data_IF_047045333763
#
_entry.id   IF_047045333763
#
_cell.length_a   1.000
_cell.length_b   1.000
_cell.length_c   1.000
_cell.angle_alpha   90.00
_cell.angle_beta   90.00
_cell.angle_gamma   90.00
#
_symmetry.space_group_name_H-M   'P 1'
#
loop_
_entity.id
_entity.type
_entity.pdbx_description
1 polymer ?
#
# COMPACT_ATOMS: atom_id res chain seq x y z
N UNK A 1 8.44 -18.36 19.73
CA UNK A 1 8.30 -16.91 18.63
C UNK A 1 9.09 -16.01 18.82
N UNK A 2 10.18 -15.52 18.69
CA UNK A 2 10.68 -14.54 19.37
C UNK A 2 10.06 -13.44 18.22
N UNK A 3 9.06 -12.69 18.33
CA UNK A 3 8.51 -11.33 18.16
C UNK A 3 10.03 -10.34 17.99
N UNK A 4 10.85 -9.94 17.08
CA UNK A 4 11.88 -8.91 17.11
C UNK A 4 10.58 -7.51 17.27
N UNK A 5 10.83 -6.96 18.18
CA UNK A 5 10.07 -5.74 18.26
C UNK A 5 11.44 -4.38 17.17
N UNK A 6 11.04 -4.07 16.08
CA UNK A 6 11.17 -3.44 15.23
C UNK A 6 10.89 -2.06 15.01
N UNK A 7 11.88 -0.96 15.14
CA UNK A 7 11.54 0.06 15.27
C UNK A 7 11.59 0.90 13.99
N UNK A 8 10.98 1.99 12.98
CA UNK A 8 11.34 2.83 12.11
C UNK A 8 11.93 3.74 12.69
N UNK A 9 13.42 4.50 12.38
CA UNK A 9 14.15 5.43 13.07
C UNK A 9 13.63 6.84 12.27
N UNK A 10 14.14 6.22 10.83
CA UNK A 10 14.13 7.16 10.04
C UNK A 10 13.67 7.20 8.67
N UNK A 11 13.57 7.99 7.66
CA UNK A 11 12.86 7.50 6.22
C UNK A 11 13.67 8.73 5.22
N UNK A 12 13.83 8.60 4.02
CA UNK A 12 13.92 9.12 2.95
C UNK A 12 13.24 9.06 1.41
N UNK A 13 12.47 9.78 0.82
CA UNK A 13 11.84 10.12 -0.31
C UNK A 13 13.04 9.93 -1.02
N UNK A 14 13.04 8.33 -1.84
CA UNK A 14 13.81 8.74 -3.07
C UNK A 14 13.60 8.41 -4.09
N UNK A 15 12.11 8.43 -4.51
CA UNK A 15 11.19 8.15 -5.70
C UNK A 15 9.96 8.68 -5.81
N UNK A 16 9.35 7.87 -6.66
CA UNK A 16 7.62 7.78 -7.08
C UNK A 16 7.44 6.74 -6.01
N UNK A 17 6.54 7.15 -4.97
CA UNK A 17 6.25 5.70 -3.84
C UNK A 17 6.90 5.20 -3.47
N UNK A 18 8.53 5.89 -3.09
CA UNK A 18 9.72 4.84 -2.90
C UNK A 18 10.31 6.09 -1.68
N UNK A 19 10.57 4.79 -0.79
CA UNK A 19 10.98 5.33 0.57
C UNK A 19 12.01 4.46 0.95
N UNK A 20 13.46 5.13 1.44
CA UNK A 20 14.75 4.54 2.06
C UNK A 20 14.52 4.45 3.55
N UNK A 21 13.40 3.43 3.89
CA UNK A 21 13.69 3.44 5.31
C UNK A 21 14.60 2.72 6.62
N UNK A 22 14.99 3.27 7.69
CA UNK A 22 15.87 3.32 8.73
C UNK A 22 15.58 2.21 9.77
N UNK A 23 16.14 1.48 10.24
CA UNK A 23 15.20 0.67 11.37
C UNK A 23 16.26 0.92 12.66
N UNK A 24 15.61 0.30 14.09
CA UNK A 24 16.57 0.83 15.14
C UNK A 24 17.80 -0.27 15.33
N UNK A 25 18.24 -1.06 14.58
CA UNK A 25 19.30 -1.89 14.65
C UNK A 25 20.21 -1.61 13.36
N UNK A 26 19.97 -0.24 12.42
CA UNK A 26 20.85 0.19 12.02
C UNK A 26 20.85 0.10 10.71
N UNK A 27 19.24 -1.47 10.00
CA UNK A 27 20.04 -1.65 8.84
C UNK A 27 18.55 -0.78 8.46
N UNK A 28 18.90 -0.49 6.53
CA UNK A 28 17.52 -0.04 5.81
C UNK A 28 17.65 -0.68 4.93
N UNK A 29 15.92 -0.49 4.26
CA UNK A 29 15.24 -0.59 3.41
C UNK A 29 14.61 0.01 2.51
N UNK A 30 15.34 0.04 0.85
CA UNK A 30 14.18 0.69 -0.08
C UNK A 30 13.45 0.07 -0.73
N UNK A 31 12.05 0.81 -0.15
CA UNK A 31 10.55 0.19 -0.77
C UNK A 31 10.04 1.23 -1.51
N UNK A 32 9.30 0.57 -2.29
CA UNK A 32 8.35 0.85 -3.55
C UNK A 32 7.63 0.58 -3.16
N UNK A 33 6.16 1.21 -2.53
CA UNK A 33 5.14 1.27 -2.33
C UNK A 33 3.75 1.22 -3.22
N UNK A 34 4.47 1.49 -4.68
CA UNK A 34 3.44 1.50 -5.66
C UNK A 34 2.76 0.64 -5.87
N UNK A 35 2.93 -0.65 -6.25
CA UNK A 35 2.08 -2.16 -6.32
C UNK A 35 1.23 -2.54 -5.61
N UNK A 36 1.41 -1.68 -4.32
CA UNK A 36 0.48 -2.13 -3.45
C UNK A 36 -0.67 -1.08 -2.79
N UNK A 37 -0.35 0.18 -3.40
CA UNK A 37 -1.38 1.42 -3.01
C UNK A 37 -2.34 1.32 -3.83
N UNK A 38 -3.94 0.55 -3.02
CA UNK A 38 -4.78 0.35 -3.95
C UNK A 38 -5.48 -0.14 -2.79
N UNK A 39 -7.33 0.06 -3.08
CA UNK A 39 -8.25 -0.17 -2.03
C UNK A 39 -8.64 0.86 -1.18
N UNK A 40 -9.05 1.07 -0.34
CA UNK A 40 -10.01 2.37 0.18
C UNK A 40 -8.99 3.31 1.40
N UNK A 41 -8.52 2.66 2.01
CA UNK A 41 -6.86 2.80 2.83
C UNK A 41 -6.21 3.66 1.99
N UNK A 42 -5.29 2.34 1.19
CA UNK A 42 -3.79 2.82 0.42
C UNK A 42 -4.13 3.22 -0.65
N UNK A 43 -5.18 2.88 -1.32
CA UNK A 43 -5.41 3.50 -2.92
C UNK A 43 -5.22 4.96 -2.71
N UNK A 44 -6.07 6.38 -1.97
CA UNK A 44 -5.29 7.57 -2.04
C UNK A 44 -3.87 8.29 -2.04
N UNK A 45 -2.95 6.97 -1.51
CA UNK A 45 -1.91 7.24 -1.94
C UNK A 45 -0.63 7.20 -2.67
N UNK A 46 -1.87 6.59 -3.61
CA UNK A 46 -1.38 7.21 -5.47
C UNK A 46 -0.88 8.13 -5.93
N UNK A 47 -1.89 9.27 -4.95
CA UNK A 47 -1.71 10.66 -4.66
C UNK A 47 -0.44 11.32 -4.26
N UNK A 48 0.89 11.14 -4.63
CA UNK A 48 2.25 11.97 -4.17
C UNK A 48 1.92 13.01 -3.07
N UNK A 49 1.09 13.80 -4.00
CA UNK A 49 0.92 15.10 -2.46
C UNK A 49 0.31 14.54 -1.37
N UNK A 50 -0.27 13.30 -1.44
CA UNK A 50 -0.50 12.79 -0.09
C UNK A 50 0.25 11.80 0.67
N UNK A 51 0.90 11.14 -0.49
CA UNK A 51 2.53 9.96 -0.57
C UNK A 51 3.16 10.83 0.33
N UNK A 52 3.92 11.94 0.20
CA UNK A 52 5.05 12.53 0.27
C UNK A 52 4.80 13.56 2.03
N UNK A 53 3.39 13.33 2.50
CA UNK A 53 3.27 13.61 3.83
C UNK A 53 3.33 12.29 4.83
N UNK A 54 3.94 11.78 4.52
CA UNK A 54 4.69 10.71 5.13
C UNK A 54 5.43 10.80 6.67
N UNK A 55 4.85 10.71 7.68
CA UNK A 55 5.71 10.75 8.70
C UNK A 55 5.94 9.56 9.87
N UNK A 56 6.92 9.64 11.42
CA UNK A 56 7.08 8.88 12.03
C UNK A 56 6.32 8.60 12.89
N UNK A 57 5.14 7.84 13.49
CA UNK A 57 4.57 7.98 14.58
C UNK A 57 5.46 7.67 15.76
N UNK A 58 5.58 8.82 16.94
CA UNK A 58 6.47 8.73 18.07
C UNK A 58 6.13 7.50 18.93
N UNK A 59 4.75 7.09 19.21
CA UNK A 59 4.47 6.32 19.83
C UNK A 59 5.12 4.82 19.56
N UNK A 60 4.57 4.39 18.42
CA UNK A 60 4.46 2.95 17.87
C UNK A 60 5.68 3.23 16.92
N UNK A 61 6.31 4.37 16.30
CA UNK A 61 8.03 4.22 15.48
C UNK A 61 7.88 3.24 14.19
N UNK A 62 6.67 3.75 13.38
CA UNK A 62 6.32 3.51 12.14
C UNK A 62 5.61 4.48 11.46
N UNK A 63 5.86 4.54 10.03
CA UNK A 63 5.56 4.69 8.98
C UNK A 63 3.99 5.46 9.23
N UNK A 64 3.36 6.22 9.43
CA UNK A 64 2.19 7.07 8.76
C UNK A 64 1.79 8.11 8.01
N UNK A 65 0.17 7.96 7.21
CA UNK A 65 -0.11 9.00 6.63
C UNK A 65 -1.47 9.63 7.35
N UNK A 66 -1.43 11.09 6.76
CA UNK A 66 -2.39 11.75 6.95
C UNK A 66 -3.81 11.23 7.12
N UNK A 67 -4.10 10.27 5.92
CA UNK A 67 -5.54 9.35 6.04
C UNK A 67 -5.35 8.42 7.21
N UNK A 68 -4.58 7.95 7.49
CA UNK A 68 -4.39 6.70 8.75
C UNK A 68 -4.12 5.77 8.09
N UNK A 69 -3.68 5.85 6.98
CA UNK A 69 -2.64 4.50 6.65
C UNK A 69 -1.28 4.07 7.23
N UNK A 70 -1.29 2.99 7.77
CA UNK A 70 0.44 2.39 8.58
C UNK A 70 0.84 1.39 7.64
N UNK A 71 1.96 1.14 8.25
CA UNK A 71 2.23 -0.44 7.97
C UNK A 71 3.22 -0.44 8.93
N UNK A 72 3.01 -1.85 9.36
CA UNK A 72 3.75 -2.35 10.27
C UNK A 72 5.09 -2.52 10.44
N UNK A 73 6.01 -2.26 11.36
CA UNK A 73 7.51 -1.99 11.17
C UNK A 73 7.83 -3.36 10.61
N UNK A 74 7.72 -4.48 11.32
CA UNK A 74 7.91 -5.63 10.89
C UNK A 74 7.75 -6.00 9.22
N UNK A 75 6.49 -5.71 8.92
CA UNK A 75 6.37 -5.80 7.48
C UNK A 75 7.19 -4.93 6.50
N UNK A 76 7.34 -3.77 7.39
CA UNK A 76 8.35 -2.89 6.38
C UNK A 76 10.26 -3.75 6.57
N UNK A 77 10.59 -4.23 7.38
CA UNK A 77 11.52 -4.72 7.66
C UNK A 77 11.63 -5.87 6.99
N UNK A 78 10.96 -6.82 6.68
CA UNK A 78 10.91 -8.22 6.18
C UNK A 78 9.92 -7.76 4.96
N UNK A 79 9.75 -6.55 4.23
CA UNK A 79 9.46 -6.10 3.00
C UNK A 79 9.43 -6.99 1.56
N UNK A 80 11.02 -7.81 1.36
CA UNK A 80 11.56 -8.48 0.22
C UNK A 80 10.13 -10.05 0.74
N UNK A 81 9.99 -10.17 1.88
CA UNK A 81 9.39 -11.83 2.00
C UNK A 81 7.80 -11.44 1.67
N UNK A 82 7.21 -9.89 2.00
CA UNK A 82 5.46 -10.01 1.81
C UNK A 82 5.67 -8.99 0.70
N UNK A 83 6.47 -8.67 -0.15
CA UNK A 83 5.92 -7.22 -1.49
C UNK A 83 5.02 -8.12 -2.30
N UNK A 84 5.30 -9.20 -2.80
CA UNK A 84 4.84 -10.07 -3.75
C UNK A 84 3.48 -10.61 -3.71
N UNK A 85 3.20 -10.63 -2.12
CA UNK A 85 2.18 -11.02 -2.08
C UNK A 85 1.41 -9.97 -1.69
N UNK A 86 1.37 -8.87 -0.89
CA UNK A 86 0.88 -7.47 -1.09
C UNK A 86 0.50 -6.56 -2.46
N UNK A 87 1.43 -7.12 -3.12
CA UNK A 87 1.23 -6.74 -4.51
C UNK A 87 -0.01 -7.50 -5.18
N UNK A 88 -0.01 -8.72 -5.35
CA UNK A 88 -1.12 -9.65 -5.83
C UNK A 88 -2.12 -9.46 -5.36
N UNK A 89 -2.33 -9.10 -3.90
CA UNK A 89 -3.86 -8.90 -2.77
C UNK A 89 -4.21 -7.22 -3.86
N UNK A 90 -3.59 -6.78 -3.31
CA UNK A 90 -3.97 -5.25 -3.89
C UNK A 90 -4.46 -5.15 -5.40
N UNK A 91 -3.78 -5.89 -6.11
CA UNK A 91 -4.69 -6.16 -7.48
C UNK A 91 -5.96 -6.67 -7.78
N UNK A 92 -6.35 -7.35 -6.32
CA UNK A 92 -7.56 -8.17 -6.37
C UNK A 92 -8.76 -6.94 -5.99
N UNK A 93 -8.27 -5.99 -5.53
CA UNK A 93 -8.99 -4.83 -4.46
C UNK A 93 -9.09 -3.52 -5.74
N UNK A 94 -8.47 -3.89 -6.71
CA UNK A 94 -9.03 -2.69 -7.49
C UNK A 94 -9.81 -3.39 -8.72
N UNK A 95 -11.20 -2.95 -8.02
CA UNK A 95 -12.20 -3.02 -9.43
C UNK A 95 -11.92 -2.49 -10.42
N UNK A 96 -11.93 -3.69 -11.98
CA UNK A 96 -11.43 -3.52 -12.50
C UNK A 96 -12.40 -2.41 -12.76
N UNK A 97 -12.37 -1.47 -13.87
CA UNK A 97 -13.35 -0.77 -14.51
C UNK A 97 -14.29 -1.90 -14.83
N UNK A 98 -15.60 -1.83 -14.60
CA UNK A 98 -16.65 -2.66 -15.00
C UNK A 98 -16.35 -2.55 -16.76
N UNK A 99 -15.76 -3.81 -17.15
CA UNK A 99 -15.47 -3.98 -18.58
C UNK A 99 -17.27 -3.65 -19.28
N UNK A 100 -17.36 -2.77 -20.34
CA UNK A 100 -18.73 -2.73 -20.83
C UNK A 100 -19.18 -3.82 -21.70
N UNK A 101 -18.61 -4.95 -21.09
CA UNK A 101 -18.79 -6.17 -22.03
C UNK A 101 -20.21 -7.09 -20.93
N UNK A 102 -20.68 -6.27 -19.41
CA UNK A 102 -21.53 -7.26 -18.81
C UNK A 102 -22.84 -6.43 -18.63
N UNK A 103 -23.08 -4.49 -19.45
CA UNK A 103 -24.08 -4.66 -19.73
C UNK A 103 -25.16 -4.83 -20.09
N UNK A 104 -25.05 -5.69 -21.44
CA UNK A 104 -25.63 -5.84 -22.71
C UNK A 104 -26.61 -7.15 -22.57
N UNK A 105 -26.10 -8.50 -21.50
CA UNK A 105 -27.01 -9.37 -20.75
C UNK A 105 -28.61 -9.29 -20.78
N UNK A 106 -28.93 -7.91 -20.25
CA UNK A 106 -29.96 -7.55 -19.22
C UNK A 106 -31.08 -6.90 -19.91
N UNK A 107 -30.97 -6.38 -21.69
CA UNK A 107 -31.76 -5.82 -22.28
C UNK A 107 -32.50 -6.33 -23.72
N UNK A 108 -32.16 -8.08 -23.37
CA UNK A 108 -33.12 -8.81 -24.41
C UNK A 108 -34.24 -9.64 -24.12
N UNK A 109 -34.58 -9.48 -22.86
CA UNK A 109 -35.87 -9.56 -23.00
C UNK A 109 -36.88 -9.14 -22.37
N UNK A 110 -37.20 -8.00 -23.97
CA UNK A 110 -38.18 -7.11 -23.70
C UNK A 110 -38.60 -7.03 -25.29
N UNK A 111 -38.51 -8.43 -26.40
CA UNK A 111 -39.41 -7.89 -27.50
C UNK A 111 -39.34 -9.20 -28.36
N UNK A 112 -40.63 -9.71 -28.35
CA UNK A 112 -41.25 -10.35 -29.63
C UNK A 112 -42.72 -10.89 -28.72
N UNK A 113 -43.48 -10.09 -29.13
CA UNK A 113 -45.22 -10.20 -29.23
C UNK A 113 -46.28 -11.39 -28.69
#
# INVERSE_FOLDING_TARGET
MTHRICRVRDFQIVGYHRLRIVFDDGSDRTIDFGPILAGELFGPLQDLSLFNQVSIDPEVHTLVWPNGADFDPATLYDWPQHADVLASQAQSWNPQPATLEHLEAKASVQEVR
#
